data_IF_936258258146
#
_entry.id   IF_936258258146
#
_cell.length_a   1.000
_cell.length_b   1.000
_cell.length_c   1.000
_cell.angle_alpha   90.00
_cell.angle_beta   90.00
_cell.angle_gamma   90.00
#
_symmetry.space_group_name_H-M   'P 1'
#
loop_
_entity.id
_entity.type
_entity.pdbx_description
1 polymer ?
#
# COMPACT_ATOMS: atom_id res chain seq x y z
N UNK A 1 3.22 -29.37 9.26
CA UNK A 1 3.59 -28.09 9.41
C UNK A 1 3.86 -27.59 7.79
N UNK A 2 3.79 -26.38 7.22
CA UNK A 2 3.83 -26.07 5.91
C UNK A 2 5.32 -24.98 6.57
N UNK A 3 5.88 -24.90 6.14
CA UNK A 3 7.28 -23.97 6.58
C UNK A 3 7.05 -22.82 5.84
N UNK A 4 6.92 -21.83 6.01
CA UNK A 4 6.94 -20.57 4.74
C UNK A 4 7.49 -20.50 3.96
N UNK A 5 6.81 -20.47 2.21
CA UNK A 5 7.77 -20.32 1.13
C UNK A 5 8.40 -19.38 1.34
N UNK A 6 9.35 -19.76 0.23
CA UNK A 6 10.30 -18.48 -0.53
C UNK A 6 9.43 -17.43 -0.96
N UNK A 7 10.42 -15.98 -0.57
CA UNK A 7 9.62 -15.00 -1.34
C UNK A 7 10.31 -14.57 -2.49
N UNK A 8 9.77 -14.04 -3.57
CA UNK A 8 10.68 -13.51 -4.76
C UNK A 8 8.97 -12.57 -4.94
N UNK A 9 9.74 -10.96 -5.56
CA UNK A 9 9.36 -9.91 -6.48
C UNK A 9 9.90 -9.99 -7.07
N UNK A 10 9.29 -10.10 -8.93
CA UNK A 10 9.93 -10.06 -9.92
C UNK A 10 10.17 -8.83 -10.24
N UNK A 11 11.64 -8.46 -11.01
CA UNK A 11 11.84 -7.07 -11.11
C UNK A 11 11.71 -6.64 -12.33
N UNK A 12 10.78 -7.72 -13.14
CA UNK A 12 9.89 -6.53 -14.15
C UNK A 12 8.38 -6.38 -13.57
N UNK A 13 8.01 -6.94 -12.61
CA UNK A 13 6.83 -5.92 -11.42
C UNK A 13 6.56 -4.63 -11.27
N UNK A 14 5.87 -4.23 -11.81
CA UNK A 14 5.79 -2.38 -11.22
C UNK A 14 5.61 -2.16 -10.13
N UNK A 15 6.32 -2.98 -9.21
CA UNK A 15 6.28 -2.76 -7.99
C UNK A 15 7.58 -3.30 -7.19
N UNK A 16 7.64 -1.89 -5.81
CA UNK A 16 8.75 -2.15 -5.37
C UNK A 16 8.64 -2.77 -3.54
N UNK A 17 9.05 -3.78 -2.59
CA UNK A 17 8.88 -3.43 -1.31
C UNK A 17 9.40 -2.23 -1.04
N UNK A 18 8.21 -1.46 -0.19
CA UNK A 18 8.33 -0.29 1.01
C UNK A 18 9.47 -0.36 1.57
N UNK A 19 10.04 0.50 1.56
CA UNK A 19 11.65 0.73 2.45
C UNK A 19 11.59 0.50 4.33
N UNK A 20 10.40 0.82 4.45
CA UNK A 20 9.98 0.69 6.01
C UNK A 20 9.27 -0.85 6.14
N UNK A 21 9.28 -1.89 5.37
CA UNK A 21 9.08 -3.10 5.72
C UNK A 21 10.68 -3.79 6.35
N UNK A 22 9.90 -4.30 7.26
CA UNK A 22 11.42 -4.82 7.94
C UNK A 22 11.25 -6.78 7.99
N UNK A 23 12.10 -7.12 7.36
CA UNK A 23 12.41 -8.97 7.25
C UNK A 23 12.94 -9.65 8.22
N UNK A 24 12.18 -10.34 8.90
CA UNK A 24 12.71 -10.81 9.91
C UNK A 24 12.71 -12.95 9.77
N UNK A 25 14.13 -13.05 9.93
CA UNK A 25 13.73 -14.87 9.43
C UNK A 25 14.52 -15.47 10.62
N UNK A 26 13.28 -16.49 10.88
CA UNK A 26 13.26 -17.15 12.03
C UNK A 26 13.28 -18.81 11.95
N UNK A 27 14.11 -19.31 12.84
CA UNK A 27 14.56 -20.59 13.42
C UNK A 27 15.86 -20.90 11.98
N UNK A 28 16.99 -20.35 11.68
CA UNK A 28 18.07 -19.97 11.47
C UNK A 28 18.76 -21.19 11.93
N UNK A 29 19.71 -21.92 10.98
CA UNK A 29 20.98 -22.75 11.15
C UNK A 29 21.75 -21.53 12.49
N UNK A 30 22.23 -22.21 12.92
CA UNK A 30 23.47 -21.24 13.23
C UNK A 30 24.72 -21.24 12.72
N UNK A 31 24.65 -21.79 11.39
CA UNK A 31 25.94 -22.22 10.43
C UNK A 31 24.93 -21.18 9.00
N UNK A 32 24.04 -20.64 9.45
CA UNK A 32 23.66 -20.40 7.89
C UNK A 32 24.34 -18.97 7.59
N UNK A 33 24.14 -18.64 5.97
CA UNK A 33 24.91 -17.77 5.65
C UNK A 33 24.59 -16.43 6.15
N UNK A 34 23.21 -15.92 7.07
CA UNK A 34 23.22 -15.21 7.27
C UNK A 34 23.80 -14.44 8.17
N UNK A 35 24.30 -15.29 9.24
CA UNK A 35 25.28 -14.96 10.07
C UNK A 35 26.88 -14.75 9.85
N UNK A 36 27.06 -14.93 8.47
CA UNK A 36 28.58 -14.48 7.79
C UNK A 36 28.87 -13.17 8.45
N UNK A 37 29.80 -13.02 9.33
CA UNK A 37 30.25 -11.66 9.70
C UNK A 37 31.00 -10.77 8.44
N UNK A 38 31.28 -10.95 7.19
CA UNK A 38 31.54 -10.69 5.80
C UNK A 38 30.28 -10.21 5.07
N UNK A 39 29.22 -10.54 5.21
CA UNK A 39 28.42 -9.96 4.44
C UNK A 39 26.78 -8.94 5.10
N UNK A 40 27.26 -9.09 6.54
CA UNK A 40 26.29 -7.90 7.19
C UNK A 40 24.76 -8.21 6.85
N UNK A 41 24.58 -9.52 6.90
CA UNK A 41 23.22 -9.63 6.43
C UNK A 41 22.05 -9.40 7.23
N UNK A 42 22.60 -9.37 9.24
CA UNK A 42 22.38 -9.32 9.99
C UNK A 42 22.36 -8.39 10.98
N UNK A 43 20.92 -8.00 11.21
CA UNK A 43 21.48 -6.68 12.52
C UNK A 43 20.92 -7.36 13.45
N UNK A 44 22.68 -7.35 14.36
CA UNK A 44 22.04 -7.81 15.43
C UNK A 44 22.19 -7.42 16.87
N UNK A 45 22.06 -5.91 16.70
CA UNK A 45 21.50 -4.95 17.89
C UNK A 45 19.81 -4.75 17.64
N UNK A 46 19.28 -3.81 17.08
CA UNK A 46 17.46 -3.37 17.00
C UNK A 46 16.98 -4.68 16.97
N UNK A 47 17.73 -5.91 15.59
CA UNK A 47 17.03 -7.22 15.79
C UNK A 47 16.81 -8.35 16.54
N UNK A 48 17.93 -7.71 17.50
CA UNK A 48 17.42 -8.38 19.01
C UNK A 48 16.00 -8.42 19.85
N UNK A 49 15.41 -7.24 19.50
CA UNK A 49 14.23 -6.70 20.73
C UNK A 49 13.02 -7.55 19.31
N UNK A 50 13.62 -6.97 18.28
CA UNK A 50 12.22 -7.61 17.60
C UNK A 50 12.52 -9.27 17.65
N UNK A 51 13.36 -10.08 17.23
CA UNK A 51 13.28 -11.48 17.22
C UNK A 51 12.93 -11.94 18.72
N UNK A 52 13.21 -11.17 19.56
CA UNK A 52 12.66 -11.50 21.03
C UNK A 52 11.27 -11.13 21.46
N UNK A 53 10.71 -10.57 20.66
CA UNK A 53 9.17 -10.33 20.55
C UNK A 53 8.33 -11.20 19.51
N UNK A 54 9.37 -11.67 18.28
CA UNK A 54 8.38 -12.43 17.42
C UNK A 54 8.18 -14.21 18.94
N UNK A 55 9.94 -14.64 18.93
CA UNK A 55 9.41 -16.05 20.19
C UNK A 55 8.44 -15.79 20.93
N UNK A 56 8.06 -14.48 21.58
CA UNK A 56 7.16 -14.56 22.66
C UNK A 56 5.81 -14.76 22.37
N UNK A 57 5.90 -14.71 20.82
CA UNK A 57 4.03 -14.80 20.16
C UNK A 57 3.53 -16.21 20.15
N UNK A 58 2.74 -16.99 20.60
CA UNK A 58 2.41 -18.08 20.71
C UNK A 58 1.75 -18.71 18.96
N UNK A 59 1.80 -17.11 18.22
CA UNK A 59 1.73 -17.83 16.57
C UNK A 59 3.03 -18.50 16.03
N UNK A 60 4.25 -18.43 16.65
CA UNK A 60 5.55 -19.26 15.76
C UNK A 60 5.29 -20.80 15.79
N UNK A 61 4.32 -21.50 16.88
CA UNK A 61 3.65 -22.56 16.88
C UNK A 61 3.01 -23.63 15.96
N UNK A 62 2.47 -22.43 15.29
CA UNK A 62 1.69 -22.39 13.98
C UNK A 62 2.54 -22.55 12.62
N UNK A 63 3.45 -21.96 12.99
CA UNK A 63 5.09 -21.94 11.58
C UNK A 63 5.56 -22.62 11.93
N UNK A 64 5.83 -24.21 13.16
CA UNK A 64 6.95 -25.10 13.34
C UNK A 64 7.76 -24.66 14.16
N UNK A 65 7.74 -23.10 15.01
CA UNK A 65 8.63 -22.64 15.68
C UNK A 65 8.40 -23.31 16.94
N UNK A 66 9.83 -23.45 18.16
CA UNK A 66 9.40 -23.31 19.45
C UNK A 66 9.01 -22.01 20.09
N UNK A 67 8.17 -21.63 21.01
CA UNK A 67 8.41 -20.64 21.76
C UNK A 67 9.31 -19.88 22.53
N UNK A 68 9.85 -19.43 23.01
CA UNK A 68 11.08 -18.47 23.60
C UNK A 68 12.40 -19.17 22.80
N UNK A 69 12.54 -19.59 21.26
CA UNK A 69 13.62 -20.27 20.80
C UNK A 69 15.39 -19.46 21.49
N UNK A 70 16.00 -19.61 21.20
CA UNK A 70 17.11 -18.83 21.01
C UNK A 70 17.59 -17.62 20.46
N UNK A 71 17.83 -16.51 20.37
CA UNK A 71 18.06 -15.19 19.58
C UNK A 71 18.89 -15.47 18.17
N UNK A 72 19.84 -16.23 18.15
CA UNK A 72 20.64 -16.81 17.72
C UNK A 72 20.42 -17.97 16.60
N UNK A 73 18.73 -18.18 16.37
CA UNK A 73 18.28 -18.49 15.28
C UNK A 73 17.11 -17.52 14.76
N UNK A 74 17.24 -16.71 14.89
CA UNK A 74 16.30 -15.21 14.55
C UNK A 74 17.66 -14.45 13.77
N UNK A 75 16.87 -13.67 12.68
CA UNK A 75 17.51 -12.87 12.39
C UNK A 75 16.81 -11.38 11.45
N UNK A 76 16.94 -10.05 12.11
CA UNK A 76 16.63 -8.83 11.04
C UNK A 76 17.69 -8.73 9.92
N UNK A 77 16.69 -9.38 9.03
CA UNK A 77 17.16 -9.15 7.78
C UNK A 77 17.07 -7.76 7.03
N UNK A 78 18.70 -7.59 6.97
CA UNK A 78 19.06 -5.57 6.27
C UNK A 78 19.18 -6.40 4.97
N UNK A 79 18.15 -6.39 3.95
CA UNK A 79 18.71 -6.34 2.18
C UNK A 79 19.54 -5.63 1.60
N UNK A 80 19.78 -4.24 2.43
CA UNK A 80 21.07 -3.38 1.92
C UNK A 80 22.03 -3.72 1.00
N UNK A 81 22.55 -4.79 1.19
CA UNK A 81 23.44 -5.53 0.22
C UNK A 81 23.14 -6.31 -0.82
N UNK A 82 21.58 -6.42 -0.81
CA UNK A 82 21.16 -7.11 -2.22
C UNK A 82 20.46 -5.88 -2.98
N UNK A 83 20.75 -5.50 -2.95
CA UNK A 83 21.09 -3.86 -4.38
C UNK A 83 20.85 -4.24 -5.84
N UNK A 84 21.12 -5.85 -6.28
CA UNK A 84 21.57 -6.08 -7.66
C UNK A 84 20.20 -6.86 -8.37
N UNK A 85 19.51 -8.15 -7.87
CA UNK A 85 19.44 -9.37 -8.32
C UNK A 85 17.68 -9.57 -7.73
N UNK A 86 16.56 -8.76 -7.73
CA UNK A 86 15.54 -8.43 -7.60
C UNK A 86 15.34 -8.90 -5.90
N UNK A 87 13.78 -8.84 -5.21
CA UNK A 87 13.64 -8.90 -4.24
C UNK A 87 13.31 -10.32 -3.63
N UNK A 88 14.28 -11.27 -3.26
CA UNK A 88 13.78 -12.55 -3.27
C UNK A 88 14.30 -12.87 -2.32
N UNK A 89 13.79 -13.80 -1.15
CA UNK A 89 14.12 -14.65 0.05
C UNK A 89 14.31 -16.03 -0.07
N UNK A 90 15.22 -16.51 -0.28
CA UNK A 90 15.07 -17.77 -0.24
C UNK A 90 15.51 -18.52 0.92
N UNK A 91 14.98 -18.83 1.80
CA UNK A 91 14.83 -19.39 2.65
C UNK A 91 15.32 -21.20 2.64
N UNK A 92 15.46 -21.80 1.62
CA UNK A 92 16.14 -23.18 2.13
C UNK A 92 18.37 -22.36 1.26
N UNK A 93 18.20 -21.74 0.91
CA UNK A 93 19.55 -21.28 0.63
C UNK A 93 20.02 -20.24 1.82
N UNK A 94 19.06 -19.64 2.87
CA UNK A 94 19.35 -19.19 3.56
C UNK A 94 19.09 -19.96 5.09
N UNK A 95 19.30 -21.44 5.03
CA UNK A 95 18.99 -22.07 5.75
C UNK A 95 18.11 -21.62 7.34
N UNK A 96 16.78 -20.87 6.82
CA UNK A 96 15.87 -20.59 7.85
C UNK A 96 14.41 -21.23 7.62
N UNK A 97 13.94 -21.75 8.50
CA UNK A 97 12.46 -22.53 8.74
C UNK A 97 11.58 -21.84 8.06
N UNK A 98 11.28 -20.19 8.70
CA UNK A 98 10.26 -18.95 8.30
C UNK A 98 10.48 -18.04 8.18
N UNK A 99 9.91 -16.82 7.78
CA UNK A 99 10.19 -15.34 8.34
C UNK A 99 9.02 -14.83 8.42
N UNK A 100 9.01 -13.63 8.58
CA UNK A 100 7.73 -12.58 8.57
C UNK A 100 8.38 -11.26 8.16
N UNK A 101 7.01 -10.48 8.43
CA UNK A 101 7.46 -9.10 7.82
C UNK A 101 7.09 -8.43 8.33
N UNK A 102 7.57 -7.18 8.82
CA UNK A 102 6.69 -6.04 10.00
C UNK A 102 6.86 -4.70 9.24
N UNK A 103 5.66 -4.42 8.87
CA UNK A 103 5.43 -2.94 7.96
C UNK A 103 4.97 -1.36 9.03
N UNK A 104 4.95 -1.94 10.21
CA UNK A 104 4.50 -1.09 11.63
C UNK A 104 4.88 -1.63 12.97
N UNK A 105 5.20 -0.77 13.53
CA UNK A 105 4.70 -0.87 15.31
C UNK A 105 3.45 -0.80 15.56
N UNK A 106 2.28 -0.06 15.09
CA UNK A 106 0.83 0.12 15.60
C UNK A 106 1.61 1.15 16.94
N UNK A 107 2.19 1.84 16.97
CA UNK A 107 2.47 2.97 18.28
C UNK A 107 3.31 2.50 19.43
N UNK A 108 3.40 0.74 18.94
CA UNK A 108 4.89 0.57 20.31
C UNK A 108 5.85 -0.17 20.06
N UNK A 109 6.80 -0.13 19.89
CA UNK A 109 8.20 -0.87 19.33
C UNK A 109 8.32 -2.37 20.40
N UNK A 110 7.66 -1.88 21.45
CA UNK A 110 8.14 -2.70 22.69
C UNK A 110 7.31 -3.78 22.87
N UNK A 111 5.63 -3.43 22.18
CA UNK A 111 4.60 -4.58 22.17
C UNK A 111 4.30 -5.17 20.93
N UNK A 112 4.97 -6.51 20.49
CA UNK A 112 4.49 -7.34 19.63
C UNK A 112 3.45 -8.00 19.00
N UNK A 113 2.33 -7.73 19.61
CA UNK A 113 0.84 -7.32 20.12
C UNK A 113 0.33 -6.62 18.72
N UNK A 114 0.79 -5.53 19.48
CA UNK A 114 0.35 -4.51 18.21
C UNK A 114 1.48 -4.10 17.08
N UNK A 115 2.16 -4.62 16.79
CA UNK A 115 2.89 -5.04 15.76
C UNK A 115 2.02 -5.47 14.31
N UNK A 116 2.38 -4.33 13.21
CA UNK A 116 1.77 -4.70 12.01
C UNK A 116 2.37 -5.34 10.92
N UNK A 117 1.98 -6.84 10.70
CA UNK A 117 2.35 -8.26 10.40
C UNK A 117 2.05 -7.93 8.28
N UNK A 118 3.00 -8.17 7.69
CA UNK A 118 2.79 -8.21 6.17
C UNK A 118 3.95 -7.85 5.03
N UNK A 119 3.63 -7.93 3.86
CA UNK A 119 4.90 -7.14 2.93
C UNK A 119 4.08 -5.97 2.47
N UNK A 120 4.65 -4.28 2.47
CA UNK A 120 3.97 -3.69 1.96
C UNK A 120 4.42 -3.66 0.38
N UNK A 121 3.57 -3.72 -0.37
CA UNK A 121 4.34 -3.64 -2.06
C UNK A 121 3.79 -2.02 -2.01
N UNK A 122 4.64 -1.00 -2.68
CA UNK A 122 4.74 0.13 -3.91
C UNK A 122 4.30 0.09 -5.40
N UNK A 123 3.63 0.27 -5.73
CA UNK A 123 3.33 0.64 -7.31
C UNK A 123 4.54 1.61 -8.24
N UNK A 124 5.27 1.38 -8.56
CA UNK A 124 6.44 2.09 -9.28
C UNK A 124 5.98 2.96 -10.27
N UNK A 125 4.97 2.08 -11.30
CA UNK A 125 4.81 2.63 -12.30
C UNK A 125 3.89 4.04 -12.77
N UNK A 126 3.60 4.36 -11.01
CA UNK A 126 2.00 5.54 -10.71
C UNK A 126 2.89 6.84 -10.94
N UNK A 127 4.04 6.97 -10.21
CA UNK A 127 4.69 8.02 -9.17
C UNK A 127 5.42 9.01 -10.70
N UNK A 128 5.12 8.44 -11.82
CA UNK A 128 5.61 8.92 -13.21
C UNK A 128 4.58 9.39 -14.44
N UNK A 129 3.64 8.93 -13.93
CA UNK A 129 2.42 9.20 -15.20
C UNK A 129 1.24 10.21 -14.80
N UNK A 130 1.15 11.16 -15.20
CA UNK A 130 -0.18 12.32 -14.59
C UNK A 130 -1.00 11.26 -13.98
N UNK A 131 -1.78 10.27 -14.53
CA UNK A 131 -2.85 9.50 -13.78
C UNK A 131 -2.59 9.10 -12.49
N UNK A 132 -1.62 8.74 -11.62
CA UNK A 132 -1.68 8.84 -10.38
C UNK A 132 -1.62 10.19 -9.75
N UNK A 133 -1.29 11.11 -9.63
CA UNK A 133 -1.46 12.27 -9.36
C UNK A 133 -2.62 12.29 -9.69
N UNK A 134 -3.28 12.63 -10.95
CA UNK A 134 -4.96 12.59 -11.04
C UNK A 134 -5.66 11.94 -9.91
N UNK A 135 -5.39 10.98 -9.88
CA UNK A 135 -6.13 10.03 -9.08
C UNK A 135 -5.92 9.92 -7.78
N UNK A 136 -4.93 10.40 -6.85
CA UNK A 136 -4.75 10.82 -5.58
C UNK A 136 -5.25 12.10 -5.17
N UNK A 137 -5.33 13.30 -5.90
CA UNK A 137 -6.11 15.00 -6.52
C UNK A 137 -7.75 14.58 -6.31
N UNK A 138 -7.91 13.32 -6.75
CA UNK A 138 -9.43 12.96 -7.21
C UNK A 138 -9.82 12.02 -5.69
N UNK A 139 -9.02 11.84 -4.59
CA UNK A 139 -9.29 11.07 -3.48
C UNK A 139 -8.99 9.22 -3.72
N UNK A 140 -8.63 9.18 -4.59
CA UNK A 140 -8.35 7.83 -4.63
C UNK A 140 -6.95 7.63 -4.27
N UNK A 141 -6.29 6.00 -4.66
CA UNK A 141 -5.36 5.40 -4.22
C UNK A 141 -4.86 4.76 -5.44
N UNK A 142 -3.49 4.99 -6.33
CA UNK A 142 -2.37 4.29 -7.16
C UNK A 142 -2.62 2.75 -6.90
N UNK A 143 -3.09 1.98 -7.64
CA UNK A 143 -2.75 1.03 -8.02
C UNK A 143 -2.87 -0.07 -9.22
N UNK A 144 -2.82 -1.29 -8.84
CA UNK A 144 -2.91 -1.85 -10.39
C UNK A 144 -3.77 -2.69 -10.43
N UNK A 145 -4.59 -3.37 -11.89
CA UNK A 145 -5.56 -4.20 -12.02
C UNK A 145 -4.75 -5.87 -12.41
N UNK A 146 -4.83 -6.62 -11.97
CA UNK A 146 -4.10 -8.15 -12.27
C UNK A 146 -4.60 -8.14 -13.52
N UNK A 147 -6.18 -8.14 -13.96
CA UNK A 147 -6.69 -8.35 -15.20
C UNK A 147 -6.24 -8.18 -16.48
N UNK A 148 -6.58 -6.40 -15.94
CA UNK A 148 -6.06 -6.09 -17.37
C UNK A 148 -4.21 -5.61 -17.03
N UNK A 149 -3.35 -6.12 -16.28
CA UNK A 149 -2.15 -5.79 -16.16
C UNK A 149 -1.59 -4.30 -16.45
N UNK A 150 -2.60 -3.53 -15.98
CA UNK A 150 -2.58 -2.27 -15.99
C UNK A 150 -2.91 -1.30 -14.62
N UNK A 151 -2.34 0.03 -14.66
CA UNK A 151 -2.83 0.83 -13.94
C UNK A 151 -3.92 0.85 -13.33
N UNK A 152 -4.71 1.29 -12.42
CA UNK A 152 -5.55 1.38 -11.98
C UNK A 152 -5.97 2.13 -10.86
N UNK A 153 -6.76 3.56 -10.62
CA UNK A 153 -7.16 4.17 -9.78
C UNK A 153 -8.44 3.92 -9.29
N UNK A 154 -7.75 3.12 -7.93
CA UNK A 154 -9.00 2.82 -6.56
C UNK A 154 -9.47 3.88 -5.92
N UNK A 155 -10.78 4.05 -6.25
CA UNK A 155 -12.05 4.94 -5.45
C UNK A 155 -12.45 4.48 -3.95
N UNK A 156 -12.58 5.10 -3.31
CA UNK A 156 -13.08 5.35 -2.11
C UNK A 156 -14.85 4.62 -2.52
N UNK A 157 -15.22 5.01 -3.20
CA UNK A 157 -16.72 4.41 -3.69
C UNK A 157 -16.62 2.75 -3.95
N UNK A 158 -15.20 2.06 -4.23
CA UNK A 158 -14.93 0.66 -4.79
C UNK A 158 -15.04 0.47 -6.09
N UNK A 159 -14.91 1.43 -7.48
CA UNK A 159 -14.82 1.45 -8.32
C UNK A 159 -13.37 1.98 -8.70
N UNK A 160 -12.54 0.39 -9.91
CA UNK A 160 -11.16 0.69 -10.12
C UNK A 160 -11.67 1.73 -11.61
N UNK A 161 -10.76 2.77 -11.94
CA UNK A 161 -10.58 3.14 -12.97
C UNK A 161 -9.71 3.94 -13.65
N UNK A 162 -9.08 4.26 -14.89
CA UNK A 162 -8.30 4.41 -15.29
C UNK A 162 -7.37 5.79 -15.02
N UNK A 163 -8.10 6.66 -14.29
CA UNK A 163 -6.66 8.05 -14.51
C UNK A 163 -7.58 8.44 -13.47
N UNK A 164 -8.67 9.02 -12.47
CA UNK A 164 -9.48 9.44 -11.58
C UNK A 164 -10.41 8.93 -10.84
N UNK A 165 -11.07 9.91 -9.99
CA UNK A 165 -12.20 9.13 -9.62
C UNK A 165 -13.30 10.36 -8.90
N UNK A 166 -13.29 11.50 -10.08
CA UNK A 166 -13.95 12.40 -10.29
C UNK A 166 -15.09 12.13 -11.21
N UNK A 167 -16.61 12.43 -10.27
CA UNK A 167 -17.33 12.25 -11.62
C UNK A 167 -18.32 10.67 -11.24
N UNK A 168 -17.80 9.47 -10.46
CA UNK A 168 -18.11 8.29 -10.58
C UNK A 168 -18.92 8.01 -8.56
N UNK A 169 -19.04 9.40 -7.98
CA UNK A 169 -19.78 9.23 -6.98
C UNK A 169 -20.90 9.67 -6.26
N UNK A 170 -22.07 9.48 -7.62
CA UNK A 170 -23.37 9.58 -7.36
C UNK A 170 -24.16 8.60 -8.12
N UNK A 171 -23.65 7.76 -7.47
CA UNK A 171 -25.40 6.34 -7.57
C UNK A 171 -26.32 7.32 -7.13
N UNK A 172 -27.50 7.20 -8.24
CA UNK A 172 -28.51 7.96 -8.14
C UNK A 172 -29.51 8.15 -7.05
N UNK A 173 -29.26 8.28 -5.65
CA UNK A 173 -30.35 8.32 -4.87
C UNK A 173 -30.55 9.76 -3.93
N UNK A 174 -30.99 10.87 -4.89
CA UNK A 174 -31.27 11.64 -4.00
C UNK A 174 -31.42 13.00 -5.17
N UNK A 175 -32.91 13.23 -5.31
CA UNK A 175 -33.23 14.20 -5.99
C UNK A 175 -32.69 15.43 -5.97
N UNK A 176 -32.09 15.56 -6.59
CA UNK A 176 -31.22 16.90 -7.49
C UNK A 176 -32.21 17.66 -7.97
N UNK A 177 -33.09 18.38 -7.53
CA UNK A 177 -33.74 19.19 -8.23
C UNK A 177 -33.29 20.70 -8.80
N UNK A 178 -32.67 20.72 -9.96
CA UNK A 178 -32.11 21.76 -10.56
C UNK A 178 -33.32 23.10 -10.31
N UNK A 179 -33.12 23.49 -8.93
CA UNK A 179 -32.93 25.01 -9.29
C UNK A 179 -33.06 26.07 -10.11
N UNK A 180 -33.88 25.75 -11.68
CA UNK A 180 -33.32 26.99 -12.27
C UNK A 180 -34.15 27.94 -11.64
N UNK A 181 -34.31 29.17 -11.26
CA UNK A 181 -34.65 29.76 -10.74
C UNK A 181 -34.53 31.10 -12.21
N UNK A 182 -35.22 30.58 -13.30
CA UNK A 182 -35.66 31.53 -14.46
C UNK A 182 -36.28 32.24 -13.69
N UNK A 183 -35.34 33.59 -12.95
CA UNK A 183 -36.53 34.34 -13.11
C UNK A 183 -36.90 35.27 -13.96
N UNK A 184 -38.59 34.44 -14.92
CA UNK A 184 -39.22 35.58 -15.85
C UNK A 184 -39.63 37.19 -15.21
N UNK A 185 -38.78 38.03 -15.47
CA UNK A 185 -39.21 39.20 -15.12
C UNK A 185 -40.03 39.75 -16.22
N UNK A 186 -41.54 39.38 -15.88
CA UNK A 186 -42.55 39.76 -17.06
C UNK A 186 -43.03 41.49 -16.04
N UNK A 187 -42.45 42.15 -16.63
CA UNK A 187 -42.44 43.46 -16.46
C UNK A 187 -41.38 44.44 -17.39
N UNK A 188 -42.20 44.57 -18.51
CA UNK A 188 -41.20 45.49 -19.76
C UNK A 188 -41.66 45.68 -20.92
N UNK A 189 -43.74 44.99 -21.36
CA UNK A 189 -44.02 45.18 -22.44
C UNK A 189 -45.10 46.21 -22.38
N UNK A 190 -45.03 47.13 -21.52
CA UNK A 190 -46.09 48.46 -21.07
C UNK A 190 -45.53 50.21 -21.88
N UNK A 191 -44.39 50.53 -21.91
CA UNK A 191 -43.68 51.52 -22.27
C UNK A 191 -43.74 51.59 -23.51
N UNK A 192 -44.05 51.18 -24.69
CA UNK A 192 -42.81 50.78 -25.98
C UNK A 192 -44.40 51.68 -27.20
N UNK A 193 -45.85 50.86 -26.54
CA UNK A 193 -46.79 51.49 -27.22
C UNK A 193 -47.40 53.31 -26.87
N UNK A 194 -46.30 53.90 -26.03
CA UNK A 194 -47.32 55.40 -25.89
C UNK A 194 -45.86 56.34 -26.56
N UNK A 195 -44.96 55.63 -27.10
CA UNK A 195 -43.98 56.62 -27.92
C UNK A 195 -44.60 56.62 -29.63
N UNK A 196 -44.92 56.13 -30.06
CA UNK A 196 -45.40 55.89 -31.35
C UNK A 196 -46.27 56.41 -32.33
N UNK A 197 -47.51 57.11 -30.67
CA UNK A 197 -48.80 57.81 -30.99
C UNK A 197 -48.53 59.25 -30.63
N UNK A 198 -46.85 59.90 -30.38
CA UNK A 198 -46.97 61.04 -30.50
C UNK A 198 -45.70 61.38 -31.56
N UNK A 199 -45.99 61.01 -32.68
CA UNK A 199 -44.70 61.02 -33.51
C UNK A 199 -45.14 61.05 -34.97
N UNK A 200 -46.38 60.74 -35.41
CA UNK A 200 -47.16 61.02 -36.39
C UNK A 200 -48.06 62.22 -36.63
N UNK A 201 -47.63 63.26 -37.19
CA UNK A 201 -48.54 64.51 -37.73
C UNK A 201 -50.12 64.24 -37.66
#
# INVERSE_FOLDING_TARGET
>A
MQNSGSFSLDRASPFSIVAEDIFVLLGCSTTSPVFDPNEDLCDTGSGSHVCRGLYSCKGVTGIGLEPNAPMSTCCVYDPSIVLGSGYGLDLPKLQCSSYTSIYGYGGDEGDPMKWQFGISLQYNDSYYTGACKNCEDSGGVCGFTGLAESFACICRNGLNTTSNCFGRGYTWSGTWRPKSQTKMSIGGFLLSWMLLLIGSR
#
